data_IF_787386666430
#
_entry.id   IF_787386666430
#
_cell.length_a   1.000
_cell.length_b   1.000
_cell.length_c   1.000
_cell.angle_alpha   90.00
_cell.angle_beta   90.00
_cell.angle_gamma   90.00
#
_symmetry.space_group_name_H-M   'P 1'
#
loop_
_entity.id
_entity.type
_entity.pdbx_description
1 polymer ?
#
# COMPACT_ATOMS: atom_id res chain seq x y z
N UNK A 1 -27.99 -46.14 -14.29
CA UNK A 1 -27.61 -45.48 -15.33
C UNK A 1 -27.56 -43.88 -15.63
N UNK A 2 -28.73 -43.48 -15.84
CA UNK A 2 -29.62 -42.15 -15.45
C UNK A 2 -28.60 -41.82 -14.28
N UNK A 3 -28.89 -42.27 -12.90
CA UNK A 3 -28.10 -41.85 -11.40
C UNK A 3 -27.13 -41.36 -11.64
N UNK A 4 -26.13 -41.87 -12.49
CA UNK A 4 -24.90 -41.58 -12.57
C UNK A 4 -24.51 -40.10 -13.35
N UNK A 5 -25.25 -39.90 -14.32
CA UNK A 5 -25.28 -39.26 -15.72
C UNK A 5 -25.70 -37.51 -14.16
N UNK A 6 -26.79 -38.14 -13.77
CA UNK A 6 -27.13 -36.91 -12.37
C UNK A 6 -26.09 -36.15 -11.78
N UNK A 7 -25.13 -37.56 -11.17
CA UNK A 7 -24.16 -36.79 -10.28
C UNK A 7 -23.37 -36.63 -10.76
N UNK A 8 -23.37 -36.11 -11.77
CA UNK A 8 -21.95 -35.61 -12.56
C UNK A 8 -21.91 -34.48 -13.05
N UNK A 9 -23.42 -34.10 -13.31
CA UNK A 9 -23.88 -32.95 -13.50
C UNK A 9 -23.64 -31.51 -12.36
N UNK A 10 -23.98 -32.17 -10.65
CA UNK A 10 -24.56 -31.88 -9.78
C UNK A 10 -22.63 -31.40 -9.52
N UNK A 11 -21.15 -32.27 -9.97
CA UNK A 11 -20.19 -31.78 -9.74
C UNK A 11 -19.96 -30.79 -10.45
N UNK A 12 -19.93 -30.77 -11.76
CA UNK A 12 -19.41 -29.69 -12.77
C UNK A 12 -20.07 -28.53 -12.36
N UNK A 13 -21.46 -28.43 -11.41
CA UNK A 13 -22.26 -27.18 -11.35
C UNK A 13 -21.39 -26.45 -10.07
N UNK A 14 -20.97 -27.37 -9.01
CA UNK A 14 -19.85 -27.19 -8.17
C UNK A 14 -18.63 -26.53 -8.48
N UNK A 15 -18.13 -26.47 -9.38
CA UNK A 15 -16.91 -26.08 -10.10
C UNK A 15 -16.55 -24.74 -10.68
N UNK A 16 -17.94 -24.38 -10.97
CA UNK A 16 -18.05 -23.16 -11.77
C UNK A 16 -18.26 -21.99 -10.89
N UNK A 17 -18.80 -22.25 -10.01
CA UNK A 17 -19.01 -20.98 -8.73
C UNK A 17 -17.58 -20.33 -8.35
N UNK A 18 -16.88 -21.38 -8.15
CA UNK A 18 -15.64 -21.11 -7.55
C UNK A 18 -14.58 -19.50 -7.79
N UNK A 19 -14.32 -20.13 -9.51
CA UNK A 19 -13.32 -19.14 -9.83
C UNK A 19 -13.72 -17.73 -10.03
N UNK A 20 -15.21 -17.59 -10.04
CA UNK A 20 -15.66 -16.22 -10.17
C UNK A 20 -15.06 -15.44 -9.06
N UNK A 21 -15.29 -15.93 -7.65
CA UNK A 21 -15.28 -15.04 -6.45
C UNK A 21 -13.75 -14.89 -6.44
N UNK A 22 -12.99 -15.75 -6.89
CA UNK A 22 -11.19 -15.41 -6.78
C UNK A 22 -11.16 -14.27 -7.55
N UNK A 23 -11.56 -13.93 -8.50
CA UNK A 23 -11.28 -13.04 -9.89
C UNK A 23 -11.64 -11.98 -8.88
N UNK A 24 -12.09 -11.25 -7.99
CA UNK A 24 -12.49 -10.34 -7.75
C UNK A 24 -11.76 -9.82 -6.57
N UNK A 25 -11.24 -10.20 -5.73
CA UNK A 25 -10.48 -10.80 -4.62
C UNK A 25 -8.84 -9.93 -5.42
N UNK A 26 -9.14 -10.76 -6.56
CA UNK A 26 -7.32 -10.41 -6.53
C UNK A 26 -6.88 -9.10 -7.04
N UNK A 27 -8.27 -8.49 -7.73
CA UNK A 27 -7.64 -7.25 -7.91
C UNK A 27 -6.98 -5.80 -6.90
N UNK A 28 -7.74 -6.40 -5.68
CA UNK A 28 -7.89 -5.51 -4.51
C UNK A 28 -6.28 -5.81 -3.79
N UNK A 29 -6.24 -6.98 -4.03
CA UNK A 29 -5.19 -7.49 -3.65
C UNK A 29 -4.35 -7.01 -4.43
N UNK A 30 -3.65 -6.68 -5.26
CA UNK A 30 -2.88 -6.30 -5.74
C UNK A 30 -2.73 -4.77 -6.38
N UNK A 31 -3.24 -3.83 -5.79
CA UNK A 31 -3.38 -2.39 -5.50
C UNK A 31 -2.48 -2.39 -4.17
N UNK A 32 -3.17 -2.79 -3.13
CA UNK A 32 -2.47 -3.27 -1.79
C UNK A 32 -1.11 -3.47 -1.81
N UNK A 33 -0.60 -4.86 -2.51
CA UNK A 33 0.49 -5.26 -2.29
C UNK A 33 1.25 -3.96 -3.29
N UNK A 34 1.09 -3.18 -4.43
CA UNK A 34 1.67 -2.38 -5.02
C UNK A 34 2.47 -1.40 -3.57
N UNK A 35 1.30 -1.17 -3.11
CA UNK A 35 1.91 0.18 -1.61
C UNK A 35 2.88 -0.46 -1.03
N UNK A 36 2.58 -2.02 -0.57
CA UNK A 36 2.98 -2.80 0.63
C UNK A 36 4.99 -2.65 0.09
N UNK A 37 4.76 -2.97 -1.59
CA UNK A 37 6.24 -3.30 -1.89
C UNK A 37 7.30 -2.58 -1.65
N UNK A 38 6.48 -0.64 -1.54
CA UNK A 38 7.52 0.17 -1.17
C UNK A 38 7.66 0.13 0.13
N UNK A 39 9.51 0.35 0.35
CA UNK A 39 9.86 0.60 1.69
C UNK A 39 9.54 1.96 2.34
N UNK A 40 8.72 1.71 3.38
CA UNK A 40 8.42 3.17 4.12
C UNK A 40 9.24 3.36 4.91
N UNK A 41 9.37 4.53 5.83
CA UNK A 41 9.78 4.61 7.29
C UNK A 41 8.56 4.22 8.54
N UNK A 42 8.88 3.39 9.27
CA UNK A 42 8.04 3.60 10.25
C UNK A 42 7.80 4.36 11.00
N UNK A 43 6.69 4.04 11.94
CA UNK A 43 5.77 5.25 12.72
C UNK A 43 7.09 5.26 14.04
N UNK A 44 7.47 5.85 14.23
CA UNK A 44 8.40 5.94 15.46
C UNK A 44 10.07 6.29 15.41
N UNK A 45 10.02 5.86 13.71
CA UNK A 45 11.47 5.77 13.89
C UNK A 45 12.26 7.43 14.04
N UNK A 46 13.24 7.38 14.08
CA UNK A 46 13.92 8.62 14.59
C UNK A 46 14.22 9.31 13.07
N UNK A 47 14.71 10.40 12.76
CA UNK A 47 15.24 11.03 11.66
C UNK A 47 16.55 10.45 11.31
N UNK A 48 17.51 10.27 12.63
CA UNK A 48 18.40 10.06 12.10
C UNK A 48 18.34 8.28 11.44
N UNK A 49 17.66 7.64 12.25
CA UNK A 49 17.05 6.23 11.10
C UNK A 49 16.46 6.04 9.79
N UNK A 50 15.96 7.07 9.67
CA UNK A 50 15.09 7.37 8.30
C UNK A 50 16.57 7.89 7.71
N UNK A 51 17.18 8.72 7.81
CA UNK A 51 17.87 9.18 6.79
C UNK A 51 18.83 8.19 6.83
N UNK A 52 19.86 7.30 7.28
CA UNK A 52 20.64 6.16 7.35
C UNK A 52 20.01 5.16 6.25
N UNK A 53 18.65 4.83 6.40
CA UNK A 53 17.99 3.95 5.39
C UNK A 53 17.68 4.30 4.15
N UNK A 54 17.52 5.45 4.33
CA UNK A 54 16.34 5.91 2.93
C UNK A 54 17.43 6.71 2.11
N UNK A 55 18.07 7.65 2.75
CA UNK A 55 18.81 8.67 2.19
C UNK A 55 18.62 10.23 2.81
N UNK A 56 18.94 10.80 2.25
CA UNK A 56 18.48 12.41 2.60
C UNK A 56 17.41 12.28 1.80
N UNK A 57 16.37 13.28 1.99
CA UNK A 57 15.65 13.74 1.37
C UNK A 57 15.66 14.74 0.05
N UNK A 58 14.81 14.66 -0.88
CA UNK A 58 14.38 16.06 -2.00
C UNK A 58 14.76 17.30 -1.60
N UNK A 59 13.69 17.27 -0.23
CA UNK A 59 13.71 18.45 0.23
C UNK A 59 12.98 18.56 1.48
N UNK A 60 13.76 19.37 2.31
CA UNK A 60 13.28 19.39 3.65
C UNK A 60 12.31 20.90 4.13
N UNK A 61 11.53 20.73 5.15
CA UNK A 61 11.04 22.11 5.47
C UNK A 61 11.15 21.90 6.98
N UNK A 62 11.09 23.16 7.39
CA UNK A 62 11.55 23.41 8.79
C UNK A 62 10.03 23.04 9.44
N UNK A 63 10.25 22.78 10.95
CA UNK A 63 9.41 22.55 11.76
C UNK A 63 8.39 23.47 11.86
N UNK A 64 6.80 22.76 11.94
CA UNK A 64 6.13 24.00 11.84
C UNK A 64 5.06 23.61 12.94
N UNK A 65 4.93 24.62 14.18
CA UNK A 65 3.68 24.28 14.80
C UNK A 65 4.42 23.89 16.47
N UNK A 66 3.06 23.22 17.40
CA UNK A 66 3.68 23.21 18.69
C UNK A 66 2.37 21.86 18.98
N UNK A 67 3.05 20.85 18.84
CA UNK A 67 4.46 20.47 18.89
C UNK A 67 4.68 20.77 17.34
N UNK A 68 6.25 20.68 17.38
CA UNK A 68 7.24 20.83 15.69
C UNK A 68 6.14 19.73 14.89
N UNK A 69 6.27 19.91 13.74
CA UNK A 69 6.27 18.60 12.80
C UNK A 69 6.86 19.11 11.58
N UNK A 70 7.80 18.68 11.14
CA UNK A 70 8.68 18.68 10.23
C UNK A 70 8.52 17.55 9.09
N UNK A 71 8.65 18.34 7.61
CA UNK A 71 8.28 17.08 6.78
C UNK A 71 9.81 17.18 5.77
N UNK A 72 9.86 16.00 5.47
CA UNK A 72 11.05 15.54 4.30
C UNK A 72 10.15 14.72 2.68
N UNK A 73 10.67 15.43 2.24
CA UNK A 73 9.81 14.74 0.85
C UNK A 73 11.10 13.86 0.16
N UNK A 74 10.73 12.78 -0.41
CA UNK A 74 11.56 11.91 -0.69
C UNK A 74 11.07 11.96 -2.37
N UNK A 75 11.34 11.20 -3.22
CA UNK A 75 11.03 10.72 -4.78
C UNK A 75 9.00 10.52 -4.85
N UNK A 76 9.03 9.73 -3.72
CA UNK A 76 7.74 8.88 -4.07
C UNK A 76 6.43 9.78 -2.84
N UNK A 77 7.67 9.53 -1.86
CA UNK A 77 6.33 9.56 -0.85
C UNK A 77 7.44 10.82 0.77
N UNK A 78 6.29 11.66 1.15
CA UNK A 78 6.77 12.49 2.37
C UNK A 78 6.59 11.76 3.73
N UNK A 79 7.65 12.19 4.77
CA UNK A 79 7.44 11.99 5.97
C UNK A 79 6.97 12.72 6.73
N UNK A 80 6.26 12.39 7.93
CA UNK A 80 6.25 13.82 8.91
C UNK A 80 6.61 13.47 9.85
N UNK A 81 7.64 14.27 10.54
CA UNK A 81 8.11 13.84 11.91
C UNK A 81 7.28 15.31 13.22
N UNK A 82 7.22 14.08 14.18
CA UNK A 82 6.75 15.30 15.39
C UNK A 82 8.35 15.19 16.57
N UNK A 83 8.77 16.00 16.51
CA UNK A 83 9.86 16.32 16.87
C UNK A 83 10.91 15.63 15.81
N UNK A 84 11.72 14.22 16.90
CA UNK A 84 12.09 13.68 15.49
C UNK A 84 11.82 12.41 15.53
N UNK A 85 10.56 11.94 15.49
CA UNK A 85 9.89 10.70 15.31
C UNK A 85 9.01 11.03 14.22
N UNK A 86 9.02 9.84 13.19
CA UNK A 86 8.06 9.40 12.64
C UNK A 86 6.93 9.31 12.96
N UNK A 87 5.83 10.59 12.50
CA UNK A 87 4.31 10.90 12.98
C UNK A 87 3.71 9.51 11.97
N UNK A 88 3.89 9.79 10.65
CA UNK A 88 3.32 9.17 9.47
C UNK A 88 4.15 9.75 8.13
N UNK A 89 3.64 8.69 7.34
CA UNK A 89 3.86 8.42 5.85
C UNK A 89 3.02 9.34 4.77
N UNK A 90 3.80 9.62 3.94
CA UNK A 90 2.32 10.16 2.77
C UNK A 90 2.65 9.70 1.68
N UNK A 91 1.95 9.09 0.70
CA UNK A 91 2.58 8.79 -0.80
C UNK A 91 2.33 9.89 -1.81
N UNK A 92 3.19 9.92 -2.86
CA UNK A 92 2.62 10.85 -3.61
C UNK A 92 1.67 10.44 -4.21
N UNK A 93 0.82 11.56 -5.49
CA UNK A 93 -0.21 10.96 -6.01
C UNK A 93 0.00 10.33 -6.78
N UNK A 94 1.11 10.24 -7.89
CA UNK A 94 1.08 9.76 -8.92
C UNK A 94 1.58 8.30 -8.56
N UNK A 95 1.74 7.93 -7.34
CA UNK A 95 1.97 6.34 -6.71
C UNK A 95 0.33 5.81 -6.43
N UNK A 96 -0.48 6.28 -6.42
CA UNK A 96 -2.08 5.79 -6.12
C UNK A 96 -2.50 6.59 -6.98
N UNK A 97 -2.92 7.51 -7.26
CA UNK A 97 -3.73 7.67 -8.21
C UNK A 97 -3.35 7.62 -9.99
N UNK A 98 -2.29 7.43 -9.95
CA UNK A 98 -1.91 7.78 -11.46
C UNK A 98 -2.72 6.96 -12.48
N UNK A 99 -3.46 5.81 -12.42
CA UNK A 99 -4.00 5.03 -13.10
C UNK A 99 -5.01 5.55 -13.64
N UNK A 100 -5.99 6.12 -12.85
CA UNK A 100 -7.18 6.89 -12.63
C UNK A 100 -6.97 7.86 -13.73
N UNK A 101 -6.16 8.85 -13.89
CA UNK A 101 -6.09 9.44 -14.78
C UNK A 101 -6.27 9.18 -16.29
N UNK A 102 -6.68 7.95 -16.57
CA UNK A 102 -7.01 7.88 -17.70
C UNK A 102 -8.46 7.44 -18.00
#
# INVERSE_FOLDING_TARGET
MTRMVLALMVLAFAGLVLPRLAAGDVLLIQEVRQAERMELPSNGMKMDEVRAKFGSPKTTHAAVGDPPITRWDYEHWSVYFEYNLVLFTVLDKDQVIDKKKD
#
